data_IF_954331810031
#
_entry.id   IF_954331810031
#
_cell.length_a   1.000
_cell.length_b   1.000
_cell.length_c   1.000
_cell.angle_alpha   90.00
_cell.angle_beta   90.00
_cell.angle_gamma   90.00
#
_symmetry.space_group_name_H-M   'P 1'
#
loop_
_entity.id
_entity.type
_entity.pdbx_description
1 polymer ?
#
# COMPACT_ATOMS: atom_id res chain seq x y z
N UNK A 1 13.67 30.34 -25.37
CA UNK A 1 13.17 29.83 -24.69
C UNK A 1 12.00 29.42 -24.17
N UNK A 2 10.50 27.82 -24.99
CA UNK A 2 9.76 28.27 -24.58
C UNK A 2 9.51 27.08 -23.69
N UNK A 3 8.79 27.23 -22.55
CA UNK A 3 8.79 26.39 -21.63
C UNK A 3 7.74 25.42 -21.72
N UNK A 4 7.85 24.82 -22.09
CA UNK A 4 6.76 23.75 -22.37
C UNK A 4 6.04 23.57 -21.23
N UNK A 5 5.00 23.64 -21.10
CA UNK A 5 4.32 23.79 -19.77
C UNK A 5 3.21 22.83 -20.14
N UNK A 6 4.28 21.55 -19.49
CA UNK A 6 3.12 20.47 -19.15
C UNK A 6 1.77 20.60 -19.03
N UNK A 7 0.57 20.14 -19.22
CA UNK A 7 -0.60 20.20 -18.83
C UNK A 7 -1.27 19.65 -17.51
N UNK A 8 -2.00 21.03 -16.94
CA UNK A 8 -2.05 20.24 -15.86
C UNK A 8 -2.86 19.14 -15.23
N UNK A 9 -3.95 19.46 -16.39
CA UNK A 9 -4.81 17.88 -16.45
C UNK A 9 -4.24 16.36 -16.57
N UNK A 10 -3.43 16.19 -17.53
CA UNK A 10 -2.34 15.30 -17.34
C UNK A 10 -2.01 14.56 -16.30
N UNK A 11 -1.04 15.89 -15.83
CA UNK A 11 -0.73 15.32 -14.36
C UNK A 11 -1.37 15.37 -13.25
N UNK A 12 -2.29 15.70 -13.44
CA UNK A 12 -2.95 15.50 -12.08
C UNK A 12 -3.62 14.15 -12.17
N UNK A 13 -4.27 13.65 -13.62
CA UNK A 13 -5.12 12.63 -13.76
C UNK A 13 -4.22 11.07 -14.34
N UNK A 14 -3.00 11.46 -14.92
CA UNK A 14 -2.70 10.25 -15.40
C UNK A 14 -1.10 9.69 -14.78
N UNK A 15 -0.06 11.36 -14.46
CA UNK A 15 1.38 11.01 -14.16
C UNK A 15 1.13 11.12 -12.36
N UNK A 16 0.54 11.85 -11.88
CA UNK A 16 0.54 11.76 -10.22
C UNK A 16 -0.11 10.16 -9.74
N UNK A 17 -1.18 9.63 -10.44
CA UNK A 17 -1.75 8.64 -9.69
C UNK A 17 -0.82 7.31 -10.24
N UNK A 18 0.00 7.41 -10.99
CA UNK A 18 1.06 6.01 -11.08
C UNK A 18 2.19 5.78 -10.44
N UNK A 19 2.38 7.73 -9.55
CA UNK A 19 3.77 7.45 -8.48
C UNK A 19 3.86 6.80 -7.76
N UNK A 20 4.55 5.78 -7.08
CA UNK A 20 4.77 5.55 -5.68
C UNK A 20 4.23 6.04 -4.41
N UNK A 21 3.78 5.36 -3.79
CA UNK A 21 3.04 6.29 -2.46
C UNK A 21 4.32 7.40 -1.58
N UNK A 22 5.56 6.64 -1.55
CA UNK A 22 7.09 7.60 -1.17
C UNK A 22 6.91 8.69 -2.37
N UNK A 23 7.14 9.25 -3.60
CA UNK A 23 7.37 10.23 -4.46
C UNK A 23 6.17 10.85 -3.91
N UNK A 24 4.72 10.41 -3.68
CA UNK A 24 3.72 11.37 -3.46
C UNK A 24 3.46 11.94 -2.21
N UNK A 25 4.33 11.72 -1.14
CA UNK A 25 4.38 12.24 -0.02
C UNK A 25 5.23 12.80 -0.05
N UNK A 26 6.54 13.05 -0.47
CA UNK A 26 7.84 14.09 -0.77
C UNK A 26 6.82 15.12 -1.93
N UNK A 27 5.88 14.60 -2.46
CA UNK A 27 5.25 15.81 -3.43
C UNK A 27 4.49 16.56 -2.75
N UNK A 28 3.77 16.50 -1.43
CA UNK A 28 2.87 16.95 -0.81
C UNK A 28 3.92 18.20 0.11
N UNK A 29 5.00 18.16 0.36
CA UNK A 29 5.95 18.66 0.59
C UNK A 29 6.74 19.91 0.17
N UNK A 30 6.58 19.48 -1.33
CA UNK A 30 7.00 20.87 -2.42
C UNK A 30 5.97 22.08 -2.37
N UNK A 31 4.52 21.93 -2.40
CA UNK A 31 3.74 22.70 -2.80
C UNK A 31 2.41 22.38 -1.58
N UNK A 32 1.58 23.78 -1.11
CA UNK A 32 0.09 23.60 -0.84
C UNK A 32 -0.71 22.99 -1.82
N UNK A 33 -0.42 23.59 -3.56
CA UNK A 33 -1.36 22.50 -4.71
C UNK A 33 -1.32 20.88 -4.20
N UNK A 34 0.07 20.51 -4.09
CA UNK A 34 -0.06 18.85 -4.12
C UNK A 34 0.09 18.29 -3.07
N UNK A 35 0.32 19.45 -2.07
CA UNK A 35 -0.35 18.90 -0.85
C UNK A 35 -2.06 18.59 -0.27
N UNK A 36 -3.04 19.90 -1.08
CA UNK A 36 -4.31 19.74 -1.18
C UNK A 36 -4.58 18.74 -2.17
N UNK A 37 -4.27 18.75 -3.00
CA UNK A 37 -4.60 17.35 -4.42
C UNK A 37 -4.28 16.25 -3.93
N UNK A 38 -3.04 16.03 -3.74
CA UNK A 38 -2.66 14.52 -3.02
C UNK A 38 -2.83 14.03 -1.96
N UNK A 39 -3.85 14.85 -1.05
CA UNK A 39 -4.94 14.08 0.20
C UNK A 39 -6.58 14.55 -0.08
N UNK A 40 -6.78 14.48 -1.08
CA UNK A 40 -8.20 14.67 -1.72
C UNK A 40 -8.82 13.11 -1.68
N UNK A 41 -9.94 12.36 -1.58
CA UNK A 41 -10.36 10.98 -1.52
C UNK A 41 -10.59 10.52 -3.10
N UNK A 42 -10.64 11.31 -3.90
CA UNK A 42 -10.70 11.40 -5.21
C UNK A 42 -9.50 11.06 -6.20
N UNK A 43 -8.36 11.21 -5.47
CA UNK A 43 -6.68 11.44 -5.55
C UNK A 43 -6.81 9.81 -5.19
N UNK A 44 -7.09 9.70 -4.11
CA UNK A 44 -6.88 8.62 -3.41
C UNK A 44 -7.27 7.22 -4.36
N UNK A 45 -8.85 7.27 -4.52
CA UNK A 45 -9.71 6.48 -5.08
C UNK A 45 -9.03 6.12 -6.92
N UNK A 46 -8.57 7.16 -7.17
CA UNK A 46 -7.81 7.03 -8.68
C UNK A 46 -6.60 6.68 -8.72
N UNK A 47 -5.46 6.54 -7.93
CA UNK A 47 -4.39 5.95 -7.06
C UNK A 47 -4.51 4.41 -6.93
N UNK A 48 -5.80 4.27 -6.03
CA UNK A 48 -6.00 3.18 -5.96
C UNK A 48 -6.28 2.00 -6.57
N UNK A 49 -7.59 2.52 -7.78
CA UNK A 49 -7.83 2.51 -8.82
C UNK A 49 -6.54 1.93 -9.82
N UNK A 50 -5.85 2.66 -10.18
CA UNK A 50 -4.78 2.34 -11.06
C UNK A 50 -3.66 1.33 -10.28
N UNK A 51 -3.36 1.02 -9.12
CA UNK A 51 -2.70 0.01 -8.71
C UNK A 51 -3.34 -0.75 -8.24
N UNK A 52 -4.54 -1.17 -8.56
CA UNK A 52 -5.30 -2.74 -8.65
C UNK A 52 -5.40 -2.81 -10.22
N UNK A 53 -4.96 -2.11 -11.36
CA UNK A 53 -5.32 -2.28 -12.78
C UNK A 53 -3.51 -2.38 -12.96
N UNK A 54 -3.12 -2.00 -12.46
CA UNK A 54 -1.28 -2.40 -12.52
C UNK A 54 -1.33 -4.15 -12.74
N UNK A 55 -0.62 -4.72 -13.05
CA UNK A 55 -0.80 -5.86 -13.05
C UNK A 55 0.61 -6.95 -11.82
N UNK A 56 0.57 -6.11 -10.73
CA UNK A 56 1.72 -6.36 -9.85
C UNK A 56 1.36 -7.39 -9.19
N UNK A 57 1.76 -7.78 -9.74
CA UNK A 57 1.41 -9.57 -8.88
C UNK A 57 2.04 -9.58 -7.63
N UNK A 58 1.35 -9.48 -6.31
CA UNK A 58 1.84 -9.66 -4.98
C UNK A 58 1.05 -10.34 -4.08
N UNK A 59 2.10 -11.24 -3.68
CA UNK A 59 2.02 -12.67 -3.01
C UNK A 59 2.26 -11.85 -1.54
N UNK A 60 0.95 -12.36 -0.88
CA UNK A 60 1.36 -11.81 0.79
C UNK A 60 1.23 -13.28 1.38
N UNK A 61 2.48 -13.75 2.04
CA UNK A 61 2.12 -14.76 3.15
C UNK A 61 3.11 -14.50 4.46
N UNK A 62 1.55 -15.49 5.59
CA UNK A 62 1.65 -15.21 6.39
C UNK A 62 2.61 -16.47 6.88
N UNK A 63 3.31 -16.02 8.32
CA UNK A 63 4.29 -17.04 8.53
C UNK A 63 3.75 -16.98 10.02
N UNK A 64 3.61 -18.29 10.43
CA UNK A 64 3.45 -18.38 11.69
C UNK A 64 4.53 -17.96 12.66
N UNK A 65 5.21 -19.22 12.04
CA UNK A 65 6.83 -19.06 13.24
C UNK A 65 7.48 -17.92 13.24
N UNK A 66 7.34 -17.13 12.60
CA UNK A 66 8.33 -15.57 12.65
C UNK A 66 7.50 -14.70 12.66
N UNK A 67 6.17 -14.90 13.19
CA UNK A 67 4.86 -13.98 13.58
C UNK A 67 5.42 -12.57 12.34
N UNK A 68 5.15 -12.92 11.36
CA UNK A 68 5.50 -12.25 10.33
C UNK A 68 4.29 -12.47 9.30
N UNK A 69 4.12 -11.41 8.52
CA UNK A 69 3.40 -11.10 7.37
C UNK A 69 4.19 -10.74 6.04
N UNK A 70 4.81 -11.58 5.18
CA UNK A 70 5.62 -11.16 4.08
C UNK A 70 5.00 -10.70 2.77
N UNK A 71 5.08 -10.00 2.32
CA UNK A 71 4.74 -9.67 0.72
C UNK A 71 5.79 -9.39 -0.52
N UNK A 72 5.26 -10.00 -1.33
CA UNK A 72 6.70 -10.87 -2.37
C UNK A 72 5.90 -9.97 -3.73
N UNK A 73 6.88 -9.43 -5.03
CA UNK A 73 6.09 -9.18 -5.38
C UNK A 73 7.23 -10.18 -6.72
N UNK A 74 5.81 -11.04 -7.20
CA UNK A 74 6.14 -12.02 -8.23
C UNK A 74 6.81 -11.98 -9.37
N UNK A 75 6.13 -10.65 -9.79
CA UNK A 75 6.98 -10.12 -10.97
C UNK A 75 8.08 -9.53 -11.05
N UNK A 76 8.70 -9.05 -9.88
CA UNK A 76 10.01 -8.49 -9.57
C UNK A 76 11.23 -9.63 -10.22
N UNK A 77 12.08 -9.23 -10.99
CA UNK A 77 13.57 -10.31 -10.66
C UNK A 77 14.28 -10.58 -9.48
N UNK A 78 14.25 -9.15 -8.51
CA UNK A 78 14.81 -9.15 -7.19
C UNK A 78 13.35 -9.57 -6.31
N UNK A 79 13.51 -10.23 -5.57
CA UNK A 79 12.76 -10.91 -4.20
C UNK A 79 12.52 -10.10 -3.18
N UNK A 80 12.13 -8.47 -3.58
CA UNK A 80 11.95 -7.44 -2.76
C UNK A 80 10.32 -7.93 -1.79
N UNK A 81 11.36 -8.62 -0.62
CA UNK A 81 10.07 -8.89 0.82
C UNK A 81 10.27 -8.06 1.64
N UNK A 82 8.61 -7.35 1.75
CA UNK A 82 8.82 -6.44 2.45
C UNK A 82 8.11 -7.30 3.86
N UNK A 83 8.95 -7.45 4.97
CA UNK A 83 8.77 -8.14 6.25
C UNK A 83 7.81 -6.98 7.28
N UNK A 84 6.31 -7.54 7.47
CA UNK A 84 6.26 -7.04 8.35
C UNK A 84 5.92 -8.10 9.66
N UNK A 85 6.66 -7.22 10.81
CA UNK A 85 6.85 -8.05 11.77
C UNK A 85 4.86 -7.20 12.72
N UNK A 86 4.53 -8.23 13.42
CA UNK A 86 3.41 -8.01 14.14
C UNK A 86 3.79 -7.03 15.09
N UNK A 87 3.39 -5.88 15.93
CA UNK A 87 3.81 -5.40 17.04
C UNK A 87 4.21 -6.39 18.57
N UNK A 88 5.08 -6.59 19.53
CA UNK A 88 5.25 -7.48 20.12
C UNK A 88 4.20 -7.76 21.06
N UNK A 89 3.68 -7.08 21.37
CA UNK A 89 1.98 -6.65 22.13
C UNK A 89 1.32 -7.43 21.59
N UNK A 90 0.98 -8.02 19.89
CA UNK A 90 -0.22 -8.40 19.45
C UNK A 90 0.91 -9.97 19.40
N UNK A 91 1.61 -10.31 18.96
CA UNK A 91 3.14 -11.53 18.73
C UNK A 91 2.75 -12.32 19.75
N UNK A 92 2.74 -11.99 21.43
CA UNK A 92 2.80 -12.15 22.84
C UNK A 92 0.99 -13.18 23.23
N UNK A 93 0.06 -12.48 22.53
CA UNK A 93 -0.88 -12.61 23.24
C UNK A 93 -1.87 -13.20 22.77
N UNK A 94 -1.36 -13.37 21.01
CA UNK A 94 -2.48 -14.74 20.35
C UNK A 94 -1.81 -16.03 19.97
N UNK A 95 -2.29 -17.22 20.09
CA UNK A 95 -2.18 -18.49 19.52
C UNK A 95 -2.13 -19.24 18.33
N UNK A 96 -3.14 -18.11 17.56
CA UNK A 96 -2.88 -18.68 16.24
C UNK A 96 -4.00 -17.16 15.45
N UNK A 97 -2.88 -17.33 14.40
CA UNK A 97 -3.31 -16.39 13.28
C UNK A 97 -3.78 -17.24 11.87
N UNK A 98 -4.90 -16.54 11.31
CA UNK A 98 -5.12 -17.14 9.80
C UNK A 98 -5.70 -15.88 9.41
N UNK A 99 -6.10 -15.65 7.76
CA UNK A 99 -6.03 -14.77 6.93
C UNK A 99 -7.76 -14.96 6.52
N UNK A 100 -8.81 -13.90 7.00
CA UNK A 100 -10.22 -13.84 6.75
C UNK A 100 -10.48 -13.93 5.37
N UNK A 101 -9.47 -12.57 4.96
CA UNK A 101 -9.77 -12.41 3.67
C UNK A 101 -8.88 -10.83 3.12
N UNK A 102 -8.80 -10.11 2.20
CA UNK A 102 -8.10 -9.15 1.45
C UNK A 102 -9.21 -8.31 0.65
N UNK A 103 -8.95 -6.93 1.16
CA UNK A 103 -9.56 -5.87 0.35
C UNK A 103 -9.13 -4.80 0.04
N UNK A 104 -8.39 -4.53 -1.49
CA UNK A 104 -7.72 -3.35 -1.87
C UNK A 104 -6.92 -2.86 -0.94
N UNK A 105 -5.76 -3.57 -0.96
CA UNK A 105 -4.51 -3.65 0.12
C UNK A 105 -4.69 -3.70 1.37
N UNK A 106 -5.91 -4.17 2.11
CA UNK A 106 -5.80 -4.31 3.17
C UNK A 106 -5.78 -5.68 3.74
N UNK A 107 -5.65 -6.65 4.60
CA UNK A 107 -5.75 -7.72 4.88
C UNK A 107 -6.82 -8.00 6.33
N UNK A 108 -7.38 -8.92 6.33
CA UNK A 108 -8.54 -9.23 7.80
C UNK A 108 -7.76 -10.31 8.11
N UNK A 109 -7.31 -10.00 9.59
CA UNK A 109 -6.77 -11.67 10.14
C UNK A 109 -7.15 -11.61 11.55
N UNK A 110 -7.76 -12.88 11.79
CA UNK A 110 -8.01 -13.29 12.73
C UNK A 110 -7.19 -14.21 13.96
N UNK A 111 -7.58 -14.16 15.17
CA UNK A 111 -6.85 -14.23 15.88
C UNK A 111 -7.23 -14.75 17.15
N UNK A 112 -6.44 -15.50 17.90
CA UNK A 112 -7.03 -16.34 18.87
C UNK A 112 -6.51 -16.13 20.35
N UNK A 113 -7.15 -15.30 20.87
CA UNK A 113 -8.78 -15.79 21.40
C UNK A 113 -9.37 -14.34 20.20
N UNK A 114 -10.61 -15.10 19.95
CA UNK A 114 -11.30 -14.52 18.31
C UNK A 114 -11.25 -13.01 18.43
N UNK A 115 -10.28 -12.27 18.47
CA UNK A 115 -10.13 -10.98 17.95
C UNK A 115 -9.75 -10.91 16.25
N UNK A 116 -9.79 -9.82 15.32
CA UNK A 116 -10.08 -9.08 14.38
C UNK A 116 -9.03 -8.35 13.97
N UNK A 117 -8.33 -8.31 13.51
CA UNK A 117 -6.96 -7.79 13.26
C UNK A 117 -7.30 -6.81 11.54
N UNK A 118 -7.03 -5.20 11.29
CA UNK A 118 -7.33 -4.96 10.10
C UNK A 118 -5.34 -4.69 9.80
N UNK A 119 -4.88 -5.31 8.80
CA UNK A 119 -3.66 -4.83 8.88
C UNK A 119 -3.31 -4.49 7.33
N UNK A 120 -2.72 -3.27 6.88
CA UNK A 120 -2.70 -2.55 5.65
C UNK A 120 -0.70 -2.99 5.33
N UNK A 121 -1.09 -4.43 4.76
CA UNK A 121 1.04 -4.33 4.15
C UNK A 121 1.88 -3.31 3.03
#
# INVERSE_FOLDING_TARGET
MAASTLPMGILVQELLPRLPVKSLLRFKCVSKFFQTLISTPEFAQRHLRHSLASDDNRLLILVRELLGVYSFHLDSPRFHSVSFFFPPEISNVFGHFFIVGFCNGLVCIGTSPSSLLIFNP
#
